data_IF_454051848853
#
_entry.id   IF_454051848853
#
_cell.length_a   1.000
_cell.length_b   1.000
_cell.length_c   1.000
_cell.angle_alpha   90.00
_cell.angle_beta   90.00
_cell.angle_gamma   90.00
#
_symmetry.space_group_name_H-M   'P 1'
#
loop_
_entity.id
_entity.type
_entity.pdbx_description
1 polymer ?
#
# COMPACT_ATOMS: atom_id res chain seq x y z
N UNK A 1 31.99 -5.07 15.16
CA UNK A 1 31.67 -4.13 16.29
C UNK A 1 31.68 -4.88 17.43
N UNK A 2 31.78 -3.50 18.45
CA UNK A 2 31.95 -4.18 20.04
C UNK A 2 30.74 -4.14 20.90
N UNK A 3 30.72 -5.82 21.49
CA UNK A 3 29.03 -5.71 22.15
C UNK A 3 28.42 -4.90 22.62
N UNK A 4 29.43 -3.48 23.58
CA UNK A 4 28.68 -2.39 23.77
C UNK A 4 27.75 -1.83 22.63
N UNK A 5 28.24 -1.67 21.59
CA UNK A 5 27.57 -1.33 20.75
C UNK A 5 26.41 -1.82 20.21
N UNK A 6 26.31 -3.37 20.17
CA UNK A 6 25.28 -4.08 19.72
C UNK A 6 24.25 -3.97 21.43
N UNK A 7 24.56 -3.65 22.41
CA UNK A 7 23.81 -3.18 23.39
C UNK A 7 23.03 -1.89 23.36
N UNK A 8 23.67 -1.19 23.07
CA UNK A 8 23.22 0.82 22.65
C UNK A 8 21.84 0.14 21.28
N UNK A 9 21.97 -0.25 20.04
CA UNK A 9 21.59 -0.38 19.29
C UNK A 9 20.32 -1.55 19.45
N UNK A 10 20.41 -2.72 20.18
CA UNK A 10 19.13 -3.29 20.20
C UNK A 10 18.73 -3.11 21.93
N UNK A 11 19.65 -2.32 22.66
CA UNK A 11 18.79 -2.22 24.04
C UNK A 11 17.77 -0.60 24.22
N UNK A 12 18.77 0.44 23.30
CA UNK A 12 17.57 1.65 23.47
C UNK A 12 16.74 2.15 22.67
N UNK A 13 16.63 0.95 21.64
CA UNK A 13 15.37 1.31 21.39
C UNK A 13 14.41 0.41 21.98
N UNK A 14 14.42 -0.91 22.50
CA UNK A 14 13.70 -1.96 23.25
C UNK A 14 13.39 -1.19 24.51
N UNK A 15 14.07 -0.91 25.39
CA UNK A 15 13.96 0.20 26.65
C UNK A 15 12.94 1.69 26.23
N UNK A 16 13.02 2.08 25.22
CA UNK A 16 11.76 3.20 24.36
C UNK A 16 10.56 2.77 24.25
N UNK A 17 10.82 1.70 23.86
CA UNK A 17 9.13 1.32 23.23
C UNK A 17 8.86 0.47 24.52
N UNK A 18 9.64 -0.31 25.13
CA UNK A 18 8.59 -0.49 26.64
C UNK A 18 7.94 0.71 27.09
N UNK A 19 9.18 1.81 27.49
CA UNK A 19 8.75 3.03 28.09
C UNK A 19 7.41 3.84 27.48
N UNK A 20 7.29 3.51 26.44
CA UNK A 20 5.72 4.11 25.84
C UNK A 20 4.95 3.14 25.62
N UNK A 21 4.78 2.00 25.66
CA UNK A 21 4.02 0.89 26.10
C UNK A 21 3.33 1.78 27.66
N UNK A 22 4.63 1.91 28.39
CA UNK A 22 4.05 2.10 29.45
C UNK A 22 3.31 3.19 29.32
N UNK A 23 3.71 4.13 28.93
CA UNK A 23 2.65 5.48 28.87
C UNK A 23 1.57 5.65 28.29
N UNK A 24 1.50 4.37 27.35
CA UNK A 24 0.14 4.11 26.77
C UNK A 24 -1.05 3.31 27.94
N UNK A 25 -0.27 2.55 28.53
CA UNK A 25 -0.80 1.79 29.63
C UNK A 25 -1.73 3.17 30.90
N UNK A 26 -0.68 3.46 30.92
CA UNK A 26 -0.92 4.68 32.13
C UNK A 26 -1.97 6.06 31.51
N UNK A 27 -1.92 6.05 30.46
CA UNK A 27 -2.47 7.16 30.25
C UNK A 27 -3.68 6.27 29.62
N UNK A 28 -4.34 5.66 28.93
CA UNK A 28 -5.49 5.17 28.37
C UNK A 28 -6.18 4.93 29.88
N UNK A 29 -5.80 4.50 30.98
CA UNK A 29 -6.23 4.30 32.11
C UNK A 29 -6.59 5.72 32.81
N UNK A 30 -6.22 7.05 32.51
CA UNK A 30 -6.68 8.26 32.76
C UNK A 30 -7.54 8.76 31.97
N UNK A 31 -7.69 8.27 30.76
CA UNK A 31 -8.57 9.04 29.71
C UNK A 31 -9.84 8.16 29.40
N UNK A 32 -9.82 6.96 30.50
CA UNK A 32 -11.11 5.70 30.00
C UNK A 32 -11.19 4.84 28.82
N UNK A 33 -9.98 4.64 28.77
CA UNK A 33 -10.00 3.70 27.49
C UNK A 33 -9.55 2.03 28.27
N UNK A 34 -10.01 1.27 27.60
CA UNK A 34 -9.06 -0.22 27.89
C UNK A 34 -7.88 -0.58 28.17
N UNK A 35 -7.22 -0.39 29.01
CA UNK A 35 -5.62 -0.16 29.22
C UNK A 35 -4.94 -1.20 28.85
N UNK A 36 -5.27 -2.32 29.00
CA UNK A 36 -4.74 -3.96 28.48
C UNK A 36 -4.95 -4.00 26.60
N UNK A 37 -6.03 -3.45 26.64
CA UNK A 37 -6.17 -3.66 25.10
C UNK A 37 -4.90 -2.22 24.04
N UNK A 38 -5.09 -1.07 24.78
CA UNK A 38 -3.92 -0.17 23.94
C UNK A 38 -2.49 -0.29 24.34
N UNK A 39 -1.83 -1.26 25.88
CA UNK A 39 -0.95 -1.68 25.82
C UNK A 39 -0.40 -2.66 24.97
N UNK A 40 -1.32 -3.91 24.74
CA UNK A 40 -0.98 -4.75 23.81
C UNK A 40 -0.98 -4.11 22.43
N UNK A 41 -1.85 -3.50 21.70
CA UNK A 41 -1.74 -2.92 20.48
C UNK A 41 -0.41 -2.13 20.17
N UNK A 42 -0.05 -1.31 21.33
CA UNK A 42 1.62 -0.29 21.38
C UNK A 42 2.03 -1.66 21.26
N UNK A 43 2.51 -2.12 21.69
CA UNK A 43 3.57 -3.36 22.49
C UNK A 43 3.67 -4.20 20.71
N UNK A 44 2.69 -4.59 20.38
CA UNK A 44 3.16 -5.39 18.90
C UNK A 44 3.37 -4.40 17.61
N UNK A 45 3.21 -3.19 17.90
CA UNK A 45 3.46 -2.21 16.58
C UNK A 45 4.90 -2.83 16.07
N UNK A 46 5.80 -3.15 16.21
CA UNK A 46 7.47 -3.27 16.07
C UNK A 46 7.13 -4.83 15.10
N UNK A 47 6.20 -5.41 15.56
CA UNK A 47 5.64 -6.95 14.67
C UNK A 47 5.34 -6.49 13.42
N UNK A 48 4.67 -5.47 12.85
CA UNK A 48 4.45 -4.76 11.32
C UNK A 48 5.65 -4.82 11.26
N UNK A 49 7.04 -3.75 11.01
CA UNK A 49 7.91 -3.72 10.72
C UNK A 49 8.49 -4.88 10.33
N UNK A 50 8.52 -6.35 11.64
CA UNK A 50 9.32 -7.13 11.02
C UNK A 50 8.26 -7.87 9.78
N UNK A 51 7.30 -8.23 9.93
CA UNK A 51 6.12 -8.89 8.64
C UNK A 51 6.43 -7.99 7.48
N UNK A 52 6.94 -6.62 7.57
CA UNK A 52 7.29 -5.97 6.14
C UNK A 52 8.43 -6.39 5.23
N UNK A 53 9.40 -6.23 6.55
CA UNK A 53 10.78 -6.71 6.34
C UNK A 53 11.11 -8.41 5.41
N UNK A 54 10.61 -9.15 5.74
CA UNK A 54 9.99 -10.40 5.56
C UNK A 54 9.55 -10.76 4.28
N UNK A 55 8.14 -9.93 3.97
CA UNK A 55 7.50 -9.45 2.53
C UNK A 55 8.22 -8.59 1.60
N UNK A 56 9.03 -7.94 1.75
CA UNK A 56 10.28 -6.88 1.18
C UNK A 56 10.96 -7.91 0.79
N UNK A 57 11.26 -9.03 1.99
CA UNK A 57 12.75 -9.87 1.11
C UNK A 57 12.22 -10.99 0.43
N UNK A 58 11.06 -11.83 0.62
CA UNK A 58 10.33 -12.04 -0.03
C UNK A 58 10.01 -12.02 -1.85
N UNK A 59 10.03 -10.84 -1.82
CA UNK A 59 9.73 -10.40 -3.49
C UNK A 59 11.63 -10.21 -4.13
N UNK A 60 12.67 -10.18 -3.11
CA UNK A 60 13.89 -10.29 -4.02
C UNK A 60 13.83 -11.55 -4.80
N UNK A 61 13.29 -12.66 -3.98
CA UNK A 61 13.58 -14.17 -5.09
C UNK A 61 12.27 -14.51 -5.73
N UNK A 62 11.67 -13.53 -6.08
CA UNK A 62 10.44 -13.86 -7.09
C UNK A 62 11.70 -13.89 -8.46
N UNK A 63 11.01 -15.47 -8.73
CA UNK A 63 11.72 -15.47 -10.13
C UNK A 63 10.01 -15.21 -11.33
N UNK A 64 10.48 -14.21 -12.11
CA UNK A 64 9.12 -13.75 -13.05
C UNK A 64 9.03 -14.90 -13.96
N UNK A 65 9.57 -15.52 -14.32
CA UNK A 65 9.48 -16.90 -15.61
C UNK A 65 8.74 -17.89 -14.99
N UNK A 66 9.08 -17.86 -13.35
CA UNK A 66 8.07 -19.08 -12.76
C UNK A 66 6.47 -18.48 -12.39
N UNK A 67 6.62 -17.87 -12.46
CA UNK A 67 4.80 -17.14 -12.00
C UNK A 67 4.41 -17.59 -13.08
N UNK A 68 2.99 -18.05 -12.50
CA UNK A 68 2.11 -18.47 -13.38
C UNK A 68 0.87 -17.53 -13.69
N UNK A 69 1.21 -16.50 -13.41
CA UNK A 69 0.49 -15.18 -13.70
C UNK A 69 1.55 -14.51 -14.70
N UNK A 70 2.24 -14.84 -14.87
CA UNK A 70 3.23 -14.34 -16.01
C UNK A 70 2.80 -14.37 -17.54
N UNK A 71 2.32 -12.77 -17.83
CA UNK A 71 1.78 -13.03 -19.11
C UNK A 71 -0.05 -13.10 -19.52
N UNK A 72 -0.29 -13.84 -18.42
CA UNK A 72 -1.89 -13.74 -18.57
C UNK A 72 -2.27 -12.51 -18.64
N UNK A 73 -3.18 -11.84 -19.11
CA UNK A 73 -4.13 -11.14 -19.10
C UNK A 73 -5.45 -11.65 -18.27
N UNK A 74 -5.28 -11.04 -17.10
CA UNK A 74 -6.22 -11.22 -16.20
C UNK A 74 -7.84 -11.60 -16.19
N UNK A 75 -8.60 -12.83 -15.89
CA UNK A 75 -9.86 -13.45 -16.22
C UNK A 75 -10.39 -12.37 -15.74
N UNK A 76 -10.76 -11.14 -16.92
CA UNK A 76 -12.16 -9.87 -16.71
C UNK A 76 -12.90 -10.68 -17.34
N UNK A 77 -14.15 -10.62 -16.52
CA UNK A 77 -15.24 -10.84 -16.44
C UNK A 77 -15.77 -10.39 -17.37
N UNK A 78 -16.54 -11.14 -18.18
CA UNK A 78 -17.01 -10.56 -19.64
C UNK A 78 -18.19 -9.12 -19.86
N UNK A 79 -18.42 -9.00 -18.65
CA UNK A 79 -18.98 -7.69 -18.49
C UNK A 79 -18.47 -6.57 -18.48
N UNK A 80 -17.03 -6.77 -18.21
CA UNK A 80 -16.11 -5.84 -18.24
C UNK A 80 -14.85 -5.55 -18.77
N UNK A 81 -14.94 -6.61 -20.01
CA UNK A 81 -13.42 -7.45 -20.83
C UNK A 81 -13.34 -5.40 -21.71
N UNK A 82 -14.46 -4.72 -21.89
CA UNK A 82 -14.48 -3.61 -22.77
C UNK A 82 -14.12 -2.14 -21.99
N UNK A 83 -14.03 -2.22 -20.18
CA UNK A 83 -13.59 -1.73 -19.39
C UNK A 83 -12.09 -1.36 -18.93
N UNK A 84 -11.37 -2.50 -19.90
CA UNK A 84 -9.99 -1.99 -19.46
C UNK A 84 -9.18 -2.32 -20.95
N UNK A 85 -8.45 -0.77 -21.77
CA UNK A 85 -7.57 -1.05 -22.57
C UNK A 85 -5.57 -0.96 -21.65
N UNK A 86 -5.74 -2.25 -20.98
CA UNK A 86 -4.50 -2.30 -20.37
C UNK A 86 -3.30 -2.47 -21.63
N UNK A 87 -2.74 -1.85 -21.63
CA UNK A 87 -1.95 -1.67 -22.74
C UNK A 87 -0.87 -3.16 -22.16
N UNK A 88 -0.90 -3.94 -23.28
CA UNK A 88 0.07 -5.82 -22.58
C UNK A 88 1.88 -5.16 -22.41
N UNK A 89 2.50 -5.32 -21.76
CA UNK A 89 4.22 -4.82 -21.02
C UNK A 89 4.78 -5.91 -22.41
N UNK A 90 4.69 -5.54 -23.29
CA UNK A 90 4.96 -6.22 -24.24
C UNK A 90 5.43 -5.16 -25.65
N UNK A 91 4.76 -3.71 -25.88
CA UNK A 91 4.74 -3.40 -27.02
C UNK A 91 4.26 -1.45 -26.21
N UNK A 92 5.85 -1.96 -25.92
CA UNK A 92 6.26 -0.58 -25.20
C UNK A 92 7.41 0.12 -26.41
N UNK A 93 7.26 0.28 -27.42
CA UNK A 93 7.55 1.20 -28.30
C UNK A 93 7.34 1.61 -29.75
N UNK A 94 6.30 1.75 -29.71
CA UNK A 94 6.21 3.35 -30.83
C UNK A 94 5.25 4.33 -29.98
N UNK A 95 5.96 5.21 -28.88
CA UNK A 95 4.93 6.73 -28.49
C UNK A 95 5.02 7.53 -30.11
N UNK A 96 4.22 7.15 -31.06
CA UNK A 96 4.12 8.05 -31.95
C UNK A 96 3.03 9.63 -31.24
N UNK A 97 4.27 10.48 -30.90
CA UNK A 97 3.67 12.02 -30.55
C UNK A 97 1.93 12.35 -30.88
N UNK A 98 1.63 12.42 -29.78
CA UNK A 98 0.11 12.80 -29.27
C UNK A 98 -0.14 14.16 -29.28
N UNK A 99 -0.08 15.30 -30.88
CA UNK A 99 -0.66 16.16 -31.56
C UNK A 99 -1.68 16.55 -30.61
N UNK A 100 -1.39 17.62 -30.04
CA UNK A 100 -2.80 18.23 -28.86
C UNK A 100 -3.55 19.00 -30.08
N UNK A 101 -4.51 19.06 -30.21
CA UNK A 101 -5.22 19.81 -31.04
C UNK A 101 -6.75 19.39 -30.47
N UNK A 102 -7.58 20.89 -30.22
CA UNK A 102 -8.90 20.64 -29.15
C UNK A 102 -10.28 20.31 -29.88
N UNK A 103 -11.09 19.73 -29.90
CA UNK A 103 -12.83 20.26 -29.99
C UNK A 103 -13.62 20.33 -29.34
N UNK A 104 -13.89 21.71 -28.92
CA UNK A 104 -15.18 22.14 -28.81
C UNK A 104 -16.17 21.77 -28.72
N UNK A 105 -17.29 21.44 -27.62
CA UNK A 105 -18.49 21.10 -27.87
C UNK A 105 -19.48 22.26 -27.48
N UNK A 106 -20.25 22.38 -28.55
CA UNK A 106 -20.84 23.93 -28.42
C UNK A 106 -22.42 22.93 -28.20
N UNK A 107 -22.58 22.85 -26.95
CA UNK A 107 -24.29 22.66 -26.52
C UNK A 107 -24.87 23.72 -26.81
N UNK A 108 -25.52 23.97 -27.45
CA UNK A 108 -26.97 24.78 -27.87
C UNK A 108 -28.34 23.96 -26.86
N UNK A 109 -29.25 24.75 -26.42
CA UNK A 109 -30.28 24.29 -25.74
C UNK A 109 -31.54 23.71 -26.54
N UNK A 110 -31.79 22.14 -26.47
CA UNK A 110 -32.95 21.80 -27.30
C UNK A 110 -34.22 21.97 -26.52
N UNK A 111 -35.33 21.86 -27.73
CA UNK A 111 -36.32 22.73 -27.83
C UNK A 111 -37.50 22.30 -26.26
N UNK A 112 -38.21 23.03 -25.81
CA UNK A 112 -39.33 23.52 -24.62
C UNK A 112 -40.37 22.69 -25.87
N UNK A 113 -41.06 21.22 -25.23
CA UNK A 113 -42.18 21.18 -25.11
C UNK A 113 -43.15 20.69 -24.01
N UNK A 114 -43.49 21.35 -23.49
CA UNK A 114 -45.14 21.09 -22.59
C UNK A 114 -46.63 21.25 -23.67
N UNK A 115 -47.78 21.03 -23.03
CA UNK A 115 -47.98 19.92 -22.35
C UNK A 115 -48.40 18.45 -22.78
#
# INVERSE_FOLDING_TARGET
MSTIVWAAIVGIPLAWHLGLTGVAYYDAGRVGMPRKKWATITFLVPIFGFFTYLFERSELSYDPEEDPYRGNNFNIHPSRADDTVLPSKGEANDLTEWDGRDRERDDGPGPLNDP
#
